data_IF_302958640493
#
_entry.id   IF_302958640493
#
_cell.length_a   1.000
_cell.length_b   1.000
_cell.length_c   1.000
_cell.angle_alpha   90.00
_cell.angle_beta   90.00
_cell.angle_gamma   90.00
#
_symmetry.space_group_name_H-M   'P 1'
#
loop_
_entity.id
_entity.type
_entity.pdbx_description
1 polymer ?
#
# COMPACT_ATOMS: atom_id res chain seq x y z
N UNK A 1 -6.04 13.75 -7.58
CA UNK A 1 -6.13 12.67 -8.28
C UNK A 1 -5.46 12.02 -7.93
N UNK A 2 -5.76 10.48 -7.19
CA UNK A 2 -4.88 9.71 -6.76
C UNK A 2 -4.29 8.82 -7.45
N UNK A 3 -2.70 8.55 -7.53
CA UNK A 3 -2.20 7.73 -8.65
C UNK A 3 -1.65 6.35 -8.12
N UNK A 4 -1.46 5.21 -8.92
CA UNK A 4 -1.96 3.95 -8.64
C UNK A 4 -0.85 2.91 -8.40
N UNK A 5 0.76 3.62 -7.83
CA UNK A 5 1.72 2.96 -7.87
C UNK A 5 2.46 3.55 -6.49
N UNK A 6 2.48 3.54 -5.29
CA UNK A 6 3.25 3.89 -4.00
C UNK A 6 3.73 2.50 -3.66
N UNK A 7 4.69 1.59 -4.54
CA UNK A 7 5.48 0.84 -3.84
C UNK A 7 7.09 1.41 -3.46
N UNK A 8 7.50 2.23 -4.03
CA UNK A 8 8.99 2.83 -3.75
C UNK A 8 8.56 4.55 -2.73
N UNK A 9 7.16 4.71 -2.30
CA UNK A 9 7.33 6.10 -1.43
C UNK A 9 7.02 5.63 -0.06
N UNK A 10 7.17 4.44 0.39
CA UNK A 10 7.38 3.62 2.17
C UNK A 10 8.28 4.52 3.18
N UNK A 11 8.76 5.90 2.85
CA UNK A 11 9.15 6.86 3.41
C UNK A 11 8.87 7.74 3.65
N UNK A 12 7.95 8.74 2.75
CA UNK A 12 7.03 10.05 2.43
C UNK A 12 5.75 10.37 2.08
N UNK A 13 4.69 9.97 3.03
CA UNK A 13 3.48 10.70 2.89
C UNK A 13 2.46 10.16 4.07
N UNK A 14 3.17 10.01 5.58
CA UNK A 14 1.86 10.35 6.74
C UNK A 14 2.20 11.60 7.29
N UNK A 15 1.26 12.15 7.95
CA UNK A 15 1.26 13.81 8.66
C UNK A 15 2.38 13.96 9.93
N UNK A 16 3.03 14.93 10.15
CA UNK A 16 3.54 15.66 10.66
C UNK A 16 3.35 15.74 12.01
N UNK A 17 3.97 15.69 13.14
CA UNK A 17 4.07 16.94 14.04
C UNK A 17 5.51 16.77 15.14
N UNK A 18 5.95 17.53 15.48
CA UNK A 18 7.41 17.51 16.05
C UNK A 18 7.33 16.81 17.59
N UNK A 19 8.56 16.34 18.05
CA UNK A 19 9.46 17.54 18.54
C UNK A 19 10.83 16.90 19.30
N UNK A 20 12.12 17.35 19.08
CA UNK A 20 13.11 17.29 19.89
C UNK A 20 13.46 16.54 20.96
N UNK A 21 14.54 15.70 21.26
CA UNK A 21 15.60 16.06 22.25
C UNK A 21 16.84 15.05 22.08
N UNK A 22 17.84 16.00 22.58
CA UNK A 22 19.37 15.32 22.54
C UNK A 22 20.32 16.12 21.03
N UNK A 23 21.62 16.04 21.50
CA UNK A 23 22.23 15.96 22.66
C UNK A 23 23.95 15.78 22.39
N UNK A 24 24.40 16.74 22.25
CA UNK A 24 26.09 16.71 21.85
C UNK A 24 26.77 15.71 22.65
N UNK A 25 27.90 14.93 21.66
CA UNK A 25 28.96 14.50 21.68
C UNK A 25 29.83 14.40 20.58
N UNK A 26 31.07 15.13 20.58
CA UNK A 26 31.98 15.20 19.77
C UNK A 26 33.00 14.41 20.07
N UNK A 27 33.94 14.08 19.31
CA UNK A 27 35.20 13.41 19.30
C UNK A 27 35.64 13.00 17.53
N UNK A 28 37.00 13.46 17.85
CA UNK A 28 37.98 13.19 16.53
C UNK A 28 38.62 11.72 16.28
N UNK A 29 38.90 11.16 15.37
CA UNK A 29 39.94 10.69 14.87
C UNK A 29 41.12 9.96 15.74
N UNK A 30 42.15 9.04 14.88
CA UNK A 30 42.14 8.43 13.47
C UNK A 30 42.08 7.09 12.83
N UNK A 31 42.10 6.73 12.28
CA UNK A 31 42.96 5.73 11.01
C UNK A 31 43.65 4.67 11.70
N UNK A 32 43.41 3.19 11.06
CA UNK A 32 44.15 2.17 10.91
C UNK A 32 44.17 1.24 9.94
N UNK A 33 45.00 1.12 9.04
CA UNK A 33 45.21 -0.24 8.22
C UNK A 33 46.60 -0.66 8.29
N UNK A 34 46.55 -1.85 7.61
CA UNK A 34 46.01 -2.82 6.90
C UNK A 34 46.34 -4.10 6.93
N UNK A 35 45.37 -5.14 6.13
CA UNK A 35 45.53 -5.94 5.05
C UNK A 35 45.49 -7.52 5.79
N UNK A 36 45.11 -8.40 5.82
CA UNK A 36 45.15 -9.60 5.39
C UNK A 36 44.22 -10.24 3.97
N UNK A 37 43.95 -11.44 3.81
CA UNK A 37 43.74 -11.34 2.45
C UNK A 37 42.57 -11.94 2.05
N UNK A 38 41.88 -11.39 1.42
CA UNK A 38 40.56 -11.68 0.66
C UNK A 38 40.71 -13.05 -0.11
N UNK A 39 39.47 -13.75 0.52
CA UNK A 39 40.13 -15.30 -0.59
C UNK A 39 39.29 -14.68 -1.58
N UNK A 40 39.49 -15.55 -3.34
CA UNK A 40 38.51 -15.90 -4.19
C UNK A 40 37.51 -15.45 -4.42
N UNK A 41 36.99 -14.62 -4.60
CA UNK A 41 35.49 -14.49 -4.83
C UNK A 41 35.13 -15.72 -6.29
N UNK A 42 34.72 -16.45 -6.48
CA UNK A 42 33.92 -17.43 -7.61
C UNK A 42 32.96 -16.04 -8.45
N UNK A 43 33.03 -16.13 -9.56
CA UNK A 43 32.68 -15.30 -10.07
C UNK A 43 31.40 -15.17 -10.67
N UNK A 44 30.55 -14.40 -10.52
CA UNK A 44 28.85 -14.10 -11.40
C UNK A 44 28.39 -15.19 -11.08
N UNK A 45 27.04 -15.27 -11.14
CA UNK A 45 26.15 -15.28 -11.13
C UNK A 45 25.34 -15.27 -12.29
N UNK A 46 24.58 -16.23 -13.08
CA UNK A 46 24.33 -15.48 -14.68
C UNK A 46 22.28 -15.27 -14.42
N UNK A 47 22.37 -13.64 -14.94
CA UNK A 47 20.77 -13.52 -14.90
C UNK A 47 19.69 -14.78 -14.64
N UNK A 48 19.02 -14.50 -14.04
CA UNK A 48 18.27 -15.82 -13.24
C UNK A 48 16.68 -15.39 -12.95
N UNK A 49 15.78 -16.22 -12.60
CA UNK A 49 14.55 -15.91 -12.29
C UNK A 49 14.54 -15.70 -10.61
N UNK A 50 15.28 -16.81 -9.87
CA UNK A 50 15.43 -16.52 -8.62
C UNK A 50 16.46 -15.59 -8.31
N UNK A 51 17.34 -14.93 -8.90
CA UNK A 51 18.62 -13.83 -8.54
C UNK A 51 17.53 -12.85 -8.77
N UNK A 52 16.28 -12.37 -9.65
CA UNK A 52 15.07 -11.14 -10.13
C UNK A 52 14.15 -11.08 -8.81
N UNK A 53 13.66 -12.48 -8.39
CA UNK A 53 13.09 -12.81 -7.34
C UNK A 53 13.77 -12.20 -5.87
N UNK A 54 14.85 -12.60 -6.02
CA UNK A 54 15.68 -11.84 -4.65
C UNK A 54 15.93 -10.20 -4.40
N UNK A 55 16.29 -9.97 -5.57
CA UNK A 55 16.89 -8.62 -6.19
C UNK A 55 15.60 -7.76 -5.61
N UNK A 56 14.02 -8.27 -5.88
CA UNK A 56 13.51 -6.76 -5.70
C UNK A 56 12.56 -7.15 -4.62
N UNK A 57 12.40 -8.50 -4.08
CA UNK A 57 12.50 -8.50 -2.20
C UNK A 57 13.50 -7.86 -1.94
N UNK A 58 14.93 -7.66 -1.64
CA UNK A 58 15.61 -7.08 -1.34
C UNK A 58 15.46 -5.32 -1.06
N UNK A 59 15.38 -5.21 -2.51
CA UNK A 59 14.62 -3.64 -2.61
C UNK A 59 13.36 -3.15 -2.15
N UNK A 60 12.37 -3.89 -2.53
CA UNK A 60 11.47 -3.70 -1.04
C UNK A 60 11.19 -3.74 0.00
N UNK A 61 12.25 -4.77 0.48
CA UNK A 61 12.64 -4.35 1.69
C UNK A 61 14.01 -3.15 2.93
N UNK A 62 14.45 -2.58 1.58
CA UNK A 62 15.08 -2.07 1.97
C UNK A 62 14.23 -0.33 1.79
N UNK A 63 13.58 -0.34 0.78
CA UNK A 63 12.84 0.84 0.87
C UNK A 63 12.01 1.42 1.54
N UNK A 64 11.95 0.55 2.77
CA UNK A 64 11.19 0.72 4.20
C UNK A 64 12.13 0.92 5.21
N UNK A 65 13.42 1.40 5.20
CA UNK A 65 14.17 1.67 5.75
C UNK A 65 14.55 3.36 5.68
N UNK A 66 14.58 4.07 4.16
CA UNK A 66 14.94 4.79 3.86
C UNK A 66 14.73 6.02 4.67
N UNK A 67 15.33 7.68 4.70
CA UNK A 67 15.05 8.55 5.29
C UNK A 67 14.14 9.91 4.82
N UNK A 68 13.02 9.88 5.68
CA UNK A 68 11.78 10.55 4.95
C UNK A 68 12.30 12.03 4.84
N UNK A 69 11.66 12.61 3.72
CA UNK A 69 11.86 13.92 3.61
C UNK A 69 11.44 14.94 4.60
N UNK A 70 11.89 15.19 5.65
CA UNK A 70 11.80 16.09 6.89
C UNK A 70 11.63 17.70 5.93
N UNK A 71 10.82 18.50 6.49
CA UNK A 71 10.89 19.75 6.05
C UNK A 71 12.16 19.96 6.85
N UNK A 72 13.24 20.50 6.78
CA UNK A 72 14.36 21.51 7.22
C UNK A 72 13.51 22.62 7.62
N UNK A 73 12.89 22.85 8.63
CA UNK A 73 12.75 24.83 8.98
C UNK A 73 14.15 25.53 8.93
N UNK A 74 14.34 26.34 8.58
CA UNK A 74 15.65 26.86 8.17
C UNK A 74 15.88 27.08 9.64
N UNK A 75 17.19 27.07 10.56
CA UNK A 75 17.35 27.77 11.70
C UNK A 75 18.03 28.95 11.73
N UNK A 76 17.00 30.00 12.05
CA UNK A 76 17.21 31.42 11.94
C UNK A 76 18.43 31.47 13.40
N UNK A 77 19.53 32.24 12.65
CA UNK A 77 20.15 32.99 13.72
C UNK A 77 19.34 34.04 14.02
N UNK A 78 19.56 33.92 15.78
CA UNK A 78 19.32 34.35 16.79
C UNK A 78 19.56 35.73 16.94
N UNK A 79 19.50 36.56 15.61
CA UNK A 79 19.84 37.84 16.20
C UNK A 79 19.69 38.54 16.89
N UNK A 80 19.97 39.04 18.03
CA UNK A 80 20.15 39.98 19.03
C UNK A 80 20.00 41.92 18.58
N UNK A 81 18.66 42.41 18.66
CA UNK A 81 18.29 43.19 18.61
C UNK A 81 17.28 43.94 19.52
N UNK A 82 17.87 44.53 20.62
CA UNK A 82 17.16 44.76 21.87
C UNK A 82 16.78 46.18 21.81
N UNK A 83 15.65 46.45 22.61
CA UNK A 83 15.44 48.09 22.13
C UNK A 83 14.95 49.41 21.36
N UNK A 84 14.01 49.56 21.25
CA UNK A 84 13.85 51.29 21.24
C UNK A 84 12.32 51.08 21.47
N UNK A 85 11.40 51.50 22.74
CA UNK A 85 10.13 51.84 23.12
C UNK A 85 9.49 53.12 22.05
N UNK A 86 8.46 53.22 21.99
CA UNK A 86 7.98 54.68 22.38
C UNK A 86 5.90 54.28 22.17
N UNK A 87 5.29 54.74 22.84
CA UNK A 87 4.16 54.67 23.48
C UNK A 87 2.88 55.28 23.44
N UNK A 88 1.80 55.07 23.21
CA UNK A 88 0.83 55.50 23.58
C UNK A 88 -0.74 55.67 22.63
N UNK A 89 -2.10 55.39 22.72
CA UNK A 89 -3.52 56.38 23.14
C UNK A 89 -3.90 56.19 20.68
N UNK A 90 -5.07 55.80 20.80
CA UNK A 90 -6.46 56.02 21.67
C UNK A 90 -7.36 55.00 21.39
N UNK A 91 -8.61 55.46 22.05
CA UNK A 91 -9.85 54.15 21.92
C UNK A 91 -10.65 54.74 20.91
N UNK A 92 -11.95 53.84 21.27
CA UNK A 92 -12.63 54.07 19.92
C UNK A 92 -13.71 54.87 19.80
N UNK A 93 -14.66 54.19 18.58
CA UNK A 93 -16.01 55.17 19.05
C UNK A 93 -17.21 53.85 17.92
N UNK A 94 -18.17 53.62 18.90
CA UNK A 94 -19.32 52.79 18.41
C UNK A 94 -20.74 53.87 18.02
N UNK A 95 -21.20 53.08 17.30
CA UNK A 95 -22.43 53.21 16.76
C UNK A 95 -23.51 52.25 16.48
N UNK A 96 -24.48 52.33 17.20
CA UNK A 96 -25.25 51.10 17.16
C UNK A 96 -26.78 51.35 16.01
N UNK A 97 -27.17 50.13 15.48
CA UNK A 97 -28.27 49.56 14.76
C UNK A 97 -29.12 48.81 14.69
N UNK A 98 -30.58 48.88 15.33
CA UNK A 98 -31.15 47.68 15.89
C UNK A 98 -32.54 47.91 15.15
N UNK A 99 -33.06 46.79 14.18
CA UNK A 99 -34.20 46.34 14.21
C UNK A 99 -34.65 45.39 13.38
N UNK A 100 -35.58 44.69 13.80
CA UNK A 100 -36.53 43.51 12.96
C UNK A 100 -37.01 43.95 11.79
N UNK A 101 -37.24 42.42 10.89
CA UNK A 101 -38.40 41.87 10.53
C UNK A 101 -38.58 40.87 9.78
N UNK A 102 -39.26 39.93 9.45
CA UNK A 102 -39.53 38.91 8.30
C UNK A 102 -40.09 38.94 7.49
N UNK A 103 -39.91 38.02 5.75
CA UNK A 103 -40.28 37.39 5.19
C UNK A 103 -40.34 36.80 4.19
N UNK A 104 -40.47 35.50 3.46
CA UNK A 104 -40.37 35.14 2.27
C UNK A 104 -40.54 35.69 0.89
N UNK A 105 -40.09 35.36 -0.14
CA UNK A 105 -40.22 34.63 -1.16
C UNK A 105 -38.69 35.15 -2.64
N UNK A 106 -38.97 34.00 -3.53
CA UNK A 106 -37.81 34.06 -3.97
C UNK A 106 -38.18 34.60 -5.54
N UNK A 107 -36.58 34.56 -6.30
CA UNK A 107 -35.93 35.29 -7.74
C UNK A 107 -34.50 34.99 -7.70
N UNK A 108 -34.14 33.88 -8.93
CA UNK A 108 -33.37 34.05 -9.37
C UNK A 108 -33.92 33.95 -10.60
N UNK A 109 -32.48 34.31 -11.52
CA UNK A 109 -31.31 34.68 -11.67
C UNK A 109 -31.04 36.26 -12.53
N UNK A 110 -29.23 36.64 -11.87
CA UNK A 110 -28.84 36.97 -13.31
C UNK A 110 -27.12 37.37 -12.53
N UNK A 111 -26.24 35.73 -13.40
CA UNK A 111 -24.86 36.58 -13.06
C UNK A 111 -24.42 37.94 -12.65
N UNK A 112 -23.54 37.61 -12.03
CA UNK A 112 -22.32 38.43 -11.65
C UNK A 112 -21.09 37.42 -11.22
N UNK A 113 -19.94 37.44 -11.63
CA UNK A 113 -18.63 36.59 -11.84
C UNK A 113 -17.88 37.61 -10.83
N UNK A 114 -17.84 37.15 -9.76
CA UNK A 114 -17.12 37.00 -8.86
C UNK A 114 -16.14 35.88 -8.82
N UNK A 115 -14.56 36.10 -9.51
CA UNK A 115 -13.41 35.49 -9.57
C UNK A 115 -13.71 34.84 -8.15
N UNK A 116 -13.87 33.17 -7.70
CA UNK A 116 -13.02 33.07 -6.43
C UNK A 116 -12.01 32.61 -6.63
N UNK A 117 -10.52 32.89 -5.67
CA UNK A 117 -9.54 32.31 -5.82
C UNK A 117 -9.75 30.90 -6.14
N UNK A 118 -9.18 29.88 -6.96
CA UNK A 118 -9.29 28.72 -6.98
C UNK A 118 -8.11 28.02 -5.46
N UNK A 119 -8.63 27.96 -4.48
CA UNK A 119 -7.54 27.35 -3.26
C UNK A 119 -7.27 26.33 -4.07
N UNK A 120 -6.13 26.38 -4.42
CA UNK A 120 -5.38 24.95 -5.07
C UNK A 120 -5.09 24.31 -3.83
N UNK A 121 -5.95 23.55 -3.13
CA UNK A 121 -5.75 22.34 -2.27
C UNK A 121 -5.36 20.75 -2.85
N UNK A 122 -4.21 21.47 -3.52
CA UNK A 122 -3.46 19.53 -4.42
C UNK A 122 -2.58 19.56 -2.83
N UNK A 123 -2.35 18.23 -2.74
CA UNK A 123 -1.65 17.35 -1.56
C UNK A 123 -0.46 17.90 -2.26
N UNK A 124 0.69 18.86 -2.42
CA UNK A 124 1.62 19.37 -2.61
C UNK A 124 2.93 17.66 -2.99
N UNK A 125 3.54 17.81 -3.71
CA UNK A 125 4.28 16.31 -3.88
C UNK A 125 5.25 16.94 -2.63
N UNK A 126 5.77 15.72 -1.93
CA UNK A 126 6.89 15.72 -0.61
C UNK A 126 8.40 16.95 -1.61
N UNK A 127 8.32 17.17 -0.64
CA UNK A 127 9.67 18.07 -1.04
C UNK A 127 10.96 17.11 -1.80
N UNK A 128 11.81 17.33 -2.86
CA UNK A 128 12.95 16.31 -2.39
C UNK A 128 13.80 15.68 -1.79
N UNK A 129 14.19 14.85 -1.60
CA UNK A 129 15.72 14.37 -0.48
C UNK A 129 16.82 15.48 -0.85
N UNK A 130 17.40 15.73 0.22
CA UNK A 130 18.43 16.90 -0.24
C UNK A 130 19.63 16.11 1.03
N UNK A 131 20.60 16.65 0.91
CA UNK A 131 21.75 16.32 1.83
C UNK A 131 22.13 15.14 2.25
N UNK A 132 22.17 14.64 3.55
CA UNK A 132 22.46 13.42 4.01
C UNK A 132 21.57 12.31 3.90
N UNK A 133 20.57 12.88 4.02
CA UNK A 133 19.23 12.01 3.18
C UNK A 133 19.24 11.39 2.04
N UNK A 134 19.51 11.93 1.14
CA UNK A 134 19.28 11.80 -0.48
C UNK A 134 21.04 10.94 -0.39
N UNK A 135 21.95 11.02 0.30
CA UNK A 135 23.02 10.66 0.14
C UNK A 135 22.86 9.24 0.66
N UNK A 136 22.57 9.05 1.80
CA UNK A 136 22.58 7.49 2.51
C UNK A 136 21.28 6.97 1.29
N UNK A 137 19.97 7.74 1.02
CA UNK A 137 19.33 6.56 -0.06
C UNK A 137 20.16 6.70 -0.70
N UNK A 138 20.37 7.22 -1.47
CA UNK A 138 21.54 6.37 -2.68
C UNK A 138 22.58 5.75 -2.30
N UNK A 139 23.30 5.52 -1.28
CA UNK A 139 24.35 4.50 -0.69
C UNK A 139 23.41 3.49 -0.57
N UNK A 140 22.21 3.63 0.23
CA UNK A 140 21.18 1.83 0.20
C UNK A 140 20.83 1.29 -1.21
N UNK A 141 20.37 2.41 -1.87
CA UNK A 141 19.49 2.12 -3.03
C UNK A 141 20.27 1.47 -4.38
N UNK A 142 21.65 2.11 -4.85
CA UNK A 142 22.12 1.94 -5.81
C UNK A 142 22.90 0.35 -5.83
N UNK A 143 23.27 -0.05 -5.20
CA UNK A 143 23.65 -1.28 -5.14
C UNK A 143 22.69 -2.55 -5.07
N UNK A 144 21.85 -2.51 -4.45
CA UNK A 144 20.40 -3.17 -4.93
C UNK A 144 20.16 -2.82 -6.15
N UNK A 145 19.79 -1.48 -7.15
CA UNK A 145 19.48 -1.51 -8.05
C UNK A 145 20.85 -2.39 -9.35
N UNK A 146 22.02 -1.72 -8.80
CA UNK A 146 23.20 -2.60 -9.94
C UNK A 146 22.77 -4.43 -9.90
N UNK A 147 21.91 -4.68 -8.31
CA UNK A 147 21.78 -6.34 -8.59
C UNK A 147 20.52 -6.44 -9.27
N UNK A 148 19.68 -5.87 -9.19
CA UNK A 148 18.68 -6.09 -9.84
C UNK A 148 18.74 -5.57 -11.49
N UNK A 149 19.84 -4.98 -11.97
CA UNK A 149 20.04 -4.87 -13.46
C UNK A 149 20.77 -6.19 -13.88
N UNK A 150 21.81 -6.54 -12.82
CA UNK A 150 22.68 -8.13 -12.89
C UNK A 150 21.69 -9.48 -13.56
N UNK A 151 20.45 -9.34 -12.78
CA UNK A 151 19.57 -10.07 -13.12
C UNK A 151 18.84 -10.55 -13.61
N UNK A 152 18.65 -9.35 -14.07
CA UNK A 152 17.33 -8.58 -15.59
C UNK A 152 17.12 -10.19 -16.46
N UNK A 153 16.00 -10.62 -16.41
CA UNK A 153 15.44 -11.16 -17.34
C UNK A 153 14.78 -10.91 -18.41
N UNK A 154 14.92 -11.53 -19.72
CA UNK A 154 14.39 -11.44 -20.73
C UNK A 154 12.63 -11.02 -20.98
N UNK A 155 11.95 -11.83 -20.40
CA UNK A 155 10.47 -11.01 -20.44
C UNK A 155 10.05 -9.72 -19.88
N UNK A 156 11.10 -9.65 -18.91
CA UNK A 156 10.79 -8.26 -18.11
C UNK A 156 11.66 -6.98 -18.24
N UNK A 157 12.24 -7.14 -19.29
CA UNK A 157 13.70 -6.45 -19.29
C UNK A 157 13.43 -4.78 -19.96
N UNK A 158 12.43 -4.62 -20.62
CA UNK A 158 12.06 -3.23 -20.84
C UNK A 158 11.08 -2.69 -19.83
N UNK A 159 10.31 -3.16 -19.16
CA UNK A 159 9.93 -2.61 -17.72
C UNK A 159 10.22 -2.45 -16.75
N UNK A 160 11.94 -3.78 -16.25
CA UNK A 160 12.66 -3.14 -15.45
C UNK A 160 13.69 -2.52 -15.71
N UNK A 161 13.77 -1.93 -16.95
CA UNK A 161 14.52 -0.95 -17.40
C UNK A 161 14.14 0.67 -17.46
N UNK A 162 12.96 0.49 -17.27
CA UNK A 162 12.50 1.66 -17.09
C UNK A 162 12.05 1.71 -15.70
N UNK A 163 11.65 1.28 -14.74
CA UNK A 163 11.73 0.89 -13.38
C UNK A 163 13.22 1.73 -12.95
N UNK A 164 14.43 0.91 -13.28
CA UNK A 164 15.65 0.78 -12.92
C UNK A 164 15.96 2.64 -13.32
N UNK A 165 15.58 3.04 -14.51
CA UNK A 165 15.87 4.44 -15.19
C UNK A 165 15.24 5.49 -14.18
N UNK A 166 14.24 5.29 -13.78
CA UNK A 166 13.07 5.84 -12.75
C UNK A 166 13.62 6.39 -11.59
N UNK A 167 14.33 5.05 -10.95
CA UNK A 167 14.98 4.79 -9.67
C UNK A 167 16.44 5.73 -9.85
N UNK A 168 16.85 5.36 -10.65
CA UNK A 168 18.63 5.95 -10.63
C UNK A 168 18.28 7.13 -11.06
N UNK A 169 16.93 7.77 -11.38
CA UNK A 169 16.98 9.12 -11.52
C UNK A 169 16.53 9.96 -9.80
N UNK A 170 15.48 9.53 -9.41
CA UNK A 170 14.99 9.42 -8.06
C UNK A 170 16.25 10.13 -6.76
N UNK A 171 17.26 8.89 -6.87
CA UNK A 171 18.39 9.07 -6.04
C UNK A 171 19.67 9.77 -6.63
N UNK A 172 19.87 10.40 -7.60
CA UNK A 172 20.20 11.41 -8.16
C UNK A 172 19.46 12.77 -8.09
N UNK A 173 18.26 13.31 -8.10
CA UNK A 173 17.82 14.06 -8.11
C UNK A 173 16.99 14.78 -6.80
N UNK A 174 17.36 13.73 -5.79
CA UNK A 174 16.13 13.81 -4.63
C UNK A 174 14.68 13.71 -4.93
N UNK A 175 14.01 13.77 -6.53
CA UNK A 175 12.56 13.47 -6.52
C UNK A 175 12.16 12.30 -6.62
N UNK A 176 11.45 11.96 -5.49
CA UNK A 176 10.95 10.28 -5.50
C UNK A 176 9.49 10.50 -6.16
N UNK A 177 9.21 11.44 -7.03
CA UNK A 177 7.24 12.20 -7.26
C UNK A 177 7.72 11.01 -8.61
N UNK A 178 8.73 10.42 -8.96
CA UNK A 178 8.94 9.90 -10.30
C UNK A 178 8.48 8.56 -10.26
N UNK A 179 8.01 8.09 -9.17
CA UNK A 179 7.37 6.61 -8.67
C UNK A 179 5.86 6.71 -9.31
N UNK A 180 5.38 7.76 -8.85
CA UNK A 180 3.87 7.83 -9.73
C UNK A 180 3.33 8.28 -10.42
N UNK A 181 4.41 8.29 -11.31
CA UNK A 181 4.02 8.66 -13.19
C UNK A 181 3.35 7.05 -13.72
N UNK A 182 2.69 7.79 -14.21
CA UNK A 182 1.31 6.10 -14.87
C UNK A 182 2.61 5.28 -15.80
N UNK A 183 3.93 6.07 -16.32
CA UNK A 183 4.79 4.68 -17.08
C UNK A 183 5.45 3.95 -16.02
N UNK A 184 5.49 4.34 -14.52
CA UNK A 184 6.33 3.70 -13.74
C UNK A 184 5.21 2.75 -13.26
N UNK A 185 3.97 3.12 -13.08
CA UNK A 185 2.96 2.53 -12.81
C UNK A 185 2.88 0.85 -13.79
N UNK A 186 2.80 1.35 -15.02
CA UNK A 186 2.73 0.06 -16.26
C UNK A 186 3.64 -0.78 -16.16
N UNK A 187 4.84 -0.62 -15.96
CA UNK A 187 6.10 -0.88 -15.79
C UNK A 187 6.01 -2.10 -14.59
N UNK A 188 5.77 -1.28 -13.72
CA UNK A 188 5.98 -1.82 -11.95
C UNK A 188 4.41 -3.07 -11.97
N UNK A 189 3.59 -2.85 -13.00
CA UNK A 189 2.52 -3.69 -12.62
C UNK A 189 3.03 -4.87 -14.09
N UNK A 190 3.50 -5.17 -14.80
CA UNK A 190 4.51 -6.14 -15.39
C UNK A 190 5.31 -6.75 -14.67
N UNK A 191 6.50 -6.22 -13.86
CA UNK A 191 6.77 -6.52 -13.84
C UNK A 191 6.54 -7.61 -12.36
N UNK A 192 5.66 -7.29 -11.73
CA UNK A 192 4.50 -7.98 -10.61
C UNK A 192 3.93 -9.06 -11.12
N UNK A 193 3.43 -8.96 -12.30
CA UNK A 193 2.94 -10.41 -12.78
C UNK A 193 3.78 -11.03 -12.86
N UNK A 194 5.02 -10.94 -13.62
CA UNK A 194 6.02 -11.82 -13.98
C UNK A 194 6.86 -12.69 -12.47
N UNK A 195 6.82 -11.58 -11.48
CA UNK A 195 7.72 -12.35 -10.14
C UNK A 195 6.28 -13.09 -9.70
N UNK A 196 4.64 -12.51 -9.48
CA UNK A 196 3.33 -13.85 -8.82
C UNK A 196 4.02 -14.98 -10.15
N UNK A 197 3.85 -15.06 -10.99
CA UNK A 197 3.45 -16.15 -11.94
C UNK A 197 5.09 -16.96 -12.00
N UNK A 198 5.93 -16.24 -11.41
CA UNK A 198 7.57 -17.38 -11.98
C UNK A 198 8.07 -17.61 -10.43
N UNK A 199 8.28 -16.79 -9.28
CA UNK A 199 8.79 -16.87 -8.40
C UNK A 199 8.02 -17.80 -7.29
N UNK A 200 8.73 -18.28 -6.72
CA UNK A 200 8.17 -19.66 -5.53
C UNK A 200 7.71 -19.19 -4.46
N UNK A 201 6.72 -18.14 -4.29
CA UNK A 201 6.96 -17.05 -2.97
C UNK A 201 5.30 -17.70 -2.46
N UNK A 202 5.24 -17.77 -1.65
CA UNK A 202 3.70 -17.82 -0.69
C UNK A 202 3.03 -16.96 -1.37
N UNK A 203 1.86 -16.97 -1.12
CA UNK A 203 0.55 -16.42 -1.76
C UNK A 203 -0.28 -16.07 -0.68
N UNK A 204 -0.69 -14.27 -0.24
CA UNK A 204 -1.42 -13.68 0.32
C UNK A 204 -2.59 -12.71 0.02
N UNK A 205 -3.37 -13.37 -0.92
CA UNK A 205 -4.57 -12.72 -1.36
C UNK A 205 -5.56 -12.02 -0.66
N UNK A 206 -5.93 -10.47 -0.52
CA UNK A 206 -6.71 -9.94 0.58
C UNK A 206 -7.40 -8.92 -0.18
N UNK A 207 -8.92 -9.28 -0.45
CA UNK A 207 -9.79 -8.47 -0.42
C UNK A 207 -10.42 -7.47 0.24
N UNK A 208 -10.01 -5.62 0.14
CA UNK A 208 -10.97 -4.47 0.71
C UNK A 208 -11.90 -4.52 0.27
N UNK A 209 -13.20 -4.11 1.05
CA UNK A 209 -14.19 -3.49 0.64
C UNK A 209 -13.75 -1.95 1.79
N UNK A 210 -15.03 -1.13 1.47
CA UNK A 210 -14.30 -0.13 2.80
C UNK A 210 -15.28 -0.48 4.01
N UNK A 211 -14.00 -0.31 4.86
CA UNK A 211 -13.21 -1.07 6.65
C UNK A 211 -13.56 -2.30 6.77
N UNK A 212 -13.44 -2.63 5.99
CA UNK A 212 -13.27 -4.48 5.85
C UNK A 212 -12.15 -5.26 4.99
N UNK A 213 -11.19 -6.11 5.92
CA UNK A 213 -10.37 -6.58 4.86
C UNK A 213 -10.70 -8.12 4.99
N UNK A 214 -11.02 -9.10 4.28
CA UNK A 214 -11.39 -10.74 3.78
C UNK A 214 -9.80 -10.90 3.26
N UNK A 215 -9.89 -12.30 3.10
CA UNK A 215 -8.29 -13.51 2.89
C UNK A 215 -7.61 -12.98 3.43
N UNK A 216 -7.01 -12.10 4.75
CA UNK A 216 -6.32 -12.49 5.79
C UNK A 216 -6.36 -13.60 6.68
N UNK A 217 -5.56 -14.92 6.28
CA UNK A 217 -5.35 -15.88 7.69
C UNK A 217 -5.39 -15.49 8.20
N UNK A 218 -5.56 -16.30 9.63
CA UNK A 218 -5.16 -16.36 11.16
C UNK A 218 -3.89 -16.91 11.36
N UNK A 219 -3.30 -17.73 10.45
CA UNK A 219 -2.41 -18.13 10.24
C UNK A 219 -1.55 -18.59 8.80
N UNK A 220 -0.47 -17.78 8.36
CA UNK A 220 0.39 -17.75 7.40
C UNK A 220 2.38 -18.51 7.32
N UNK A 221 2.49 -18.97 6.23
CA UNK A 221 3.73 -19.26 6.34
C UNK A 221 4.56 -18.63 6.26
N UNK A 222 5.67 -18.40 6.71
CA UNK A 222 7.18 -17.77 6.94
C UNK A 222 7.71 -17.34 5.49
N UNK A 223 8.54 -17.23 5.10
CA UNK A 223 9.55 -16.95 4.12
C UNK A 223 8.90 -15.67 2.97
N UNK A 224 9.89 -15.62 1.40
CA UNK A 224 8.88 -14.18 0.50
C UNK A 224 7.44 -14.55 0.07
N UNK A 225 6.99 -13.78 0.34
CA UNK A 225 5.58 -13.81 0.22
C UNK A 225 4.84 -12.79 -1.04
N UNK A 226 4.08 -12.78 -2.16
CA UNK A 226 3.64 -12.11 -2.57
C UNK A 226 1.97 -11.62 -1.73
N UNK A 227 1.93 -10.99 -1.59
CA UNK A 227 0.79 -10.07 -1.05
C UNK A 227 -0.33 -9.33 -2.38
N UNK A 228 -1.53 -9.24 -2.93
CA UNK A 228 -2.61 -9.27 -3.93
C UNK A 228 -3.37 -8.37 -3.06
N UNK A 229 -3.61 -7.25 -3.05
CA UNK A 229 -4.52 -6.74 -2.37
C UNK A 229 -5.62 -5.78 -3.32
N UNK A 230 -6.88 -6.43 -3.35
CA UNK A 230 -7.68 -6.48 -4.78
C UNK A 230 -8.96 -5.28 -3.59
N UNK A 231 -9.17 -4.01 -4.37
CA UNK A 231 -10.47 -3.32 -3.57
C UNK A 231 -11.53 -3.16 -4.58
N UNK A 232 -12.51 -3.65 -3.63
CA UNK A 232 -14.14 -3.68 -4.29
C UNK A 232 -14.98 -2.87 -3.70
N UNK A 233 -14.29 -1.76 -2.90
CA UNK A 233 -14.73 -0.56 -1.92
C UNK A 233 -14.68 0.65 -2.85
N UNK A 234 -15.40 1.39 -2.53
CA UNK A 234 -15.75 3.09 -2.97
C UNK A 234 -14.20 3.98 -3.19
N UNK A 235 -14.25 3.38 -1.44
CA UNK A 235 -12.74 3.95 -1.12
C UNK A 235 -11.42 3.65 -1.11
N UNK A 236 -10.40 4.52 -1.67
CA UNK A 236 -8.97 3.74 -1.76
C UNK A 236 -8.92 3.64 -0.74
N UNK A 237 -7.64 1.95 -0.66
CA UNK A 237 -7.08 0.92 0.44
C UNK A 237 -5.68 1.09 0.26
N UNK A 238 -5.38 0.76 1.68
CA UNK A 238 -3.62 0.35 1.82
C UNK A 238 -3.73 -0.89 2.73
N UNK A 239 -3.46 -1.99 2.11
CA UNK A 239 -3.03 -2.40 3.73
C UNK A 239 -1.73 -2.01 4.09
N UNK A 240 -1.51 -2.16 5.60
CA UNK A 240 -0.28 -1.56 6.21
C UNK A 240 0.33 -2.94 7.15
N UNK A 241 0.95 -3.79 6.90
CA UNK A 241 1.82 -5.12 7.51
C UNK A 241 2.56 -4.89 8.48
N UNK A 242 2.05 -5.02 9.97
CA UNK A 242 3.28 -4.66 10.75
C UNK A 242 3.30 -6.13 11.87
N UNK A 243 4.74 -6.65 12.28
CA UNK A 243 5.56 -7.26 12.95
C UNK A 243 5.38 -6.70 14.53
N UNK A 244 4.69 -7.12 15.16
CA UNK A 244 4.20 -7.18 16.53
C UNK A 244 6.07 -7.63 17.14
N UNK A 245 6.82 -7.11 17.61
CA UNK A 245 8.27 -7.39 18.52
C UNK A 245 7.81 -8.88 19.81
N UNK A 246 8.60 -9.26 19.60
CA UNK A 246 8.70 -11.09 20.56
C UNK A 246 8.75 -11.02 22.26
N UNK A 247 8.70 -9.34 22.71
CA UNK A 247 8.78 -8.84 23.51
C UNK A 247 7.69 -8.23 24.28
N UNK A 248 6.73 -7.42 23.40
CA UNK A 248 5.32 -7.06 23.12
C UNK A 248 4.42 -8.17 23.76
N UNK A 249 3.73 -7.75 24.62
CA UNK A 249 2.22 -8.70 25.10
C UNK A 249 1.30 -8.10 24.21
N UNK A 250 1.04 -6.88 23.80
CA UNK A 250 0.14 -6.06 23.03
C UNK A 250 -0.52 -6.94 21.66
N UNK A 251 -1.90 -6.49 21.75
CA UNK A 251 -2.82 -7.35 20.64
C UNK A 251 -2.51 -6.00 19.46
N UNK A 252 -2.97 -6.13 18.01
CA UNK A 252 -2.76 -5.57 17.37
C UNK A 252 -3.60 -4.39 17.21
N UNK A 253 -4.95 -4.49 18.02
CA UNK A 253 -5.84 -3.33 18.42
C UNK A 253 -4.98 -2.25 19.67
N UNK A 254 -4.30 -3.08 20.77
CA UNK A 254 -3.48 -2.21 21.22
C UNK A 254 -2.44 -1.69 21.05
N UNK A 255 -1.67 -2.07 19.49
CA UNK A 255 -0.47 -1.68 19.49
C UNK A 255 -0.54 -0.53 18.22
N UNK A 256 -1.67 -0.26 17.65
CA UNK A 256 -2.30 0.61 16.94
C UNK A 256 -2.70 1.74 17.83
N UNK A 257 -3.58 1.72 19.13
CA UNK A 257 -3.91 2.37 19.67
C UNK A 257 -2.42 3.59 20.63
N UNK A 258 -1.67 3.23 20.61
CA UNK A 258 -0.15 3.55 20.87
C UNK A 258 0.29 5.15 19.57
N UNK A 259 -0.46 5.29 18.81
CA UNK A 259 -0.41 6.07 17.38
C UNK A 259 1.02 5.69 16.71
N UNK A 260 2.04 6.36 15.87
CA UNK A 260 2.60 6.07 15.08
C UNK A 260 3.97 5.70 16.16
N UNK A 261 4.41 6.90 16.39
CA UNK A 261 5.47 6.89 17.14
C UNK A 261 5.35 6.28 18.69
N UNK A 262 4.57 5.29 19.20
CA UNK A 262 4.11 4.71 19.72
C UNK A 262 4.16 3.26 19.36
N UNK A 263 3.59 2.66 18.16
CA UNK A 263 3.73 1.29 17.67
C UNK A 263 5.13 1.16 17.30
N UNK A 264 5.79 2.03 16.52
CA UNK A 264 7.18 1.77 16.34
C UNK A 264 8.02 1.01 16.89
N UNK A 265 7.70 1.44 18.55
CA UNK A 265 8.62 0.77 19.48
C UNK A 265 8.28 -0.50 20.13
N UNK A 266 7.08 -1.10 19.59
CA UNK A 266 6.65 -2.17 20.07
C UNK A 266 6.72 -3.06 18.63
N UNK A 267 6.53 -2.45 17.81
CA UNK A 267 6.63 -3.51 16.21
C UNK A 267 7.23 -2.60 15.30
N UNK A 268 7.29 -3.39 14.16
CA UNK A 268 8.00 -2.91 13.29
C UNK A 268 7.22 -2.91 11.64
N UNK A 269 7.10 -1.73 10.73
CA UNK A 269 6.41 -2.21 9.02
C UNK A 269 7.09 -3.58 8.70
N UNK A 270 6.64 -4.30 8.15
CA UNK A 270 7.03 -5.02 7.16
C UNK A 270 6.93 -4.83 5.60
N UNK A 271 5.84 -4.34 5.37
CA UNK A 271 5.70 -3.43 3.95
C UNK A 271 4.11 -2.76 3.71
N UNK A 272 3.81 -2.24 2.88
CA UNK A 272 2.39 -1.92 2.55
C UNK A 272 1.99 -2.36 0.92
N UNK A 273 0.62 -2.20 0.45
CA UNK A 273 0.25 -2.74 -0.43
C UNK A 273 -1.22 -1.63 -0.90
N UNK A 274 -0.88 -0.64 -2.22
CA UNK A 274 -2.15 0.22 -2.00
C UNK A 274 -3.12 -0.39 -3.26
N UNK A 275 -4.19 0.21 -3.10
CA UNK A 275 -5.20 -0.28 -4.15
C UNK A 275 -6.28 0.64 -4.60
N UNK A 276 -6.57 1.26 -5.77
CA UNK A 276 -7.69 2.56 -5.77
C UNK A 276 -9.10 1.53 -6.10
N UNK A 277 -10.04 2.40 -5.42
CA UNK A 277 -11.36 1.83 -5.83
C UNK A 277 -11.67 0.57 -7.75
N UNK A 278 -12.09 -0.34 -7.36
CA UNK A 278 -11.92 -1.12 -8.13
C UNK A 278 -10.35 -1.60 -9.11
N UNK A 279 -9.93 -1.78 -8.42
CA UNK A 279 -8.21 -1.88 -9.07
C UNK A 279 -7.73 -2.67 -7.55
N UNK A 280 -6.56 -3.64 -8.22
CA UNK A 280 -5.54 -4.31 -7.17
C UNK A 280 -3.97 -3.61 -6.91
N UNK A 281 -3.71 -3.43 -6.41
CA UNK A 281 -2.24 -3.68 -5.68
C UNK A 281 -1.66 -4.74 -5.25
N UNK A 282 0.15 -5.03 -5.80
CA UNK A 282 0.10 -6.77 -5.21
C UNK A 282 1.78 -5.64 -4.00
N UNK A 283 2.20 -6.47 -3.47
CA UNK A 283 3.84 -5.74 -2.92
C UNK A 283 4.06 -7.40 -2.42
N UNK A 284 5.85 -7.41 -2.48
CA UNK A 284 6.08 -8.33 -1.95
C UNK A 284 7.11 -8.20 -0.46
N UNK A 285 6.92 -9.44 0.21
CA UNK A 285 7.51 -9.39 1.51
C UNK A 285 8.09 -10.60 2.46
N UNK A 286 9.34 -9.86 2.81
CA UNK A 286 9.89 -11.76 3.59
C UNK A 286 8.99 -11.54 5.14
N UNK A 287 8.62 -12.69 5.35
CA UNK A 287 7.82 -12.87 6.51
C UNK A 287 8.41 -14.15 7.14
N UNK A 288 8.93 -13.17 8.57
CA UNK A 288 9.57 -13.52 9.39
C UNK A 288 8.33 -14.66 10.59
N UNK A 289 8.76 -15.40 11.42
CA UNK A 289 7.83 -15.76 12.28
C UNK A 289 7.60 -15.19 13.16
N UNK A 290 6.18 -14.79 13.80
CA UNK A 290 6.22 -14.00 14.24
C UNK A 290 4.25 -13.65 14.63
N UNK A 291 3.57 -12.65 15.38
CA UNK A 291 2.85 -11.86 15.52
C UNK A 291 2.25 -10.45 14.47
N UNK A 292 1.45 -11.03 13.58
CA UNK A 292 1.44 -9.36 12.74
C UNK A 292 -0.10 -8.96 13.22
N UNK A 293 0.09 -7.54 13.01
CA UNK A 293 -1.28 -6.70 12.52
C UNK A 293 -1.60 -6.60 11.05
N UNK A 294 -2.29 -6.69 9.94
CA UNK A 294 -2.74 -6.34 8.97
C UNK A 294 -3.94 -5.19 9.62
N UNK A 295 -3.79 -3.86 8.87
CA UNK A 295 -4.46 -2.87 8.94
C UNK A 295 -4.42 -1.52 7.52
N UNK A 296 -5.64 -0.46 7.89
CA UNK A 296 -5.65 0.60 6.91
C UNK A 296 -5.88 1.72 7.53
N UNK A 297 -4.63 2.65 7.51
CA UNK A 297 -4.44 4.32 8.11
C UNK A 297 -5.05 4.94 7.22
N UNK A 298 -5.68 4.70 6.33
CA UNK A 298 -6.61 5.53 5.42
C UNK A 298 -7.76 6.54 6.14
N UNK A 299 -8.11 7.90 6.60
CA UNK A 299 -9.24 8.47 6.79
C UNK A 299 -10.08 8.34 5.89
N UNK A 300 -11.23 7.95 7.35
CA UNK A 300 -12.36 8.05 6.19
C UNK A 300 -13.03 9.36 5.20
N UNK A 301 -12.83 8.75 3.95
CA UNK A 301 -13.10 9.83 2.83
C UNK A 301 -14.31 9.51 2.20
N UNK A 302 -15.55 10.54 2.35
CA UNK A 302 -16.90 10.70 1.33
C UNK A 302 -16.40 11.07 0.16
N UNK A 303 -16.79 10.13 -1.13
CA UNK A 303 -16.83 10.29 -2.27
C UNK A 303 -17.71 11.68 -2.50
N UNK A 304 -16.46 12.67 -3.09
CA UNK A 304 -17.11 13.76 -4.02
C UNK A 304 -17.10 14.87 -2.71
N UNK A 305 -16.21 14.84 -1.52
CA UNK A 305 -16.05 16.15 -0.99
C UNK A 305 -14.46 16.19 -0.86
N UNK A 306 -14.09 16.84 -0.31
CA UNK A 306 -12.66 17.37 0.05
C UNK A 306 -12.09 16.38 0.73
N UNK A 307 -11.03 15.80 1.10
CA UNK A 307 -10.26 15.07 1.91
C UNK A 307 -9.85 16.11 3.24
N UNK A 308 -10.59 15.07 4.66
CA UNK A 308 -10.26 15.49 5.73
C UNK A 308 -9.60 14.43 6.62
N UNK A 309 -8.20 15.25 6.71
CA UNK A 309 -7.08 14.03 7.86
C UNK A 309 -7.57 14.12 8.72
N UNK A 310 -8.63 14.79 9.52
CA UNK A 310 -8.93 14.84 10.95
C UNK A 310 -10.50 13.60 11.03
N UNK A 311 -10.34 12.84 10.04
CA UNK A 311 -11.58 11.83 9.95
C UNK A 311 -10.99 10.80 10.43
N UNK A 312 -11.62 9.65 11.23
CA UNK A 312 -11.21 8.49 11.86
C UNK A 312 -10.62 7.42 11.10
N UNK A 313 -9.57 6.93 11.46
CA UNK A 313 -9.16 5.72 9.80
C UNK A 313 -9.91 4.68 10.13
N UNK A 314 -9.94 3.91 8.95
CA UNK A 314 -10.84 3.11 8.47
C UNK A 314 -10.25 1.50 9.45
N UNK A 315 -9.33 1.63 10.00
CA UNK A 315 -8.99 0.49 11.39
C UNK A 315 -9.67 1.00 12.50
N UNK A 316 -10.25 2.21 12.34
CA UNK A 316 -11.00 2.12 13.64
C UNK A 316 -12.37 2.35 13.41
N UNK A 317 -12.21 1.65 11.95
CA UNK A 317 -13.83 1.63 11.96
C UNK A 317 -14.19 -0.62 11.98
N UNK A 318 -13.00 -1.00 12.14
CA UNK A 318 -12.71 -2.46 12.39
C UNK A 318 -11.93 -2.86 10.99
N UNK A 319 -11.24 -2.16 10.24
CA UNK A 319 -10.24 -2.40 9.20
C UNK A 319 -9.25 -2.68 9.59
N UNK A 320 -9.05 -3.93 10.33
CA UNK A 320 -7.81 -4.37 10.75
C UNK A 320 -7.89 -5.93 10.91
N UNK A 321 -6.76 -6.34 11.07
CA UNK A 321 -7.09 -8.44 11.18
C UNK A 321 -5.63 -8.55 11.44
N UNK A 322 -5.65 -9.76 12.41
CA UNK A 322 -4.36 -10.48 13.46
C UNK A 322 -4.10 -11.57 12.50
N UNK A 323 -2.93 -12.21 12.47
CA UNK A 323 -2.10 -13.35 11.43
C UNK A 323 -1.45 -13.59 12.53
N UNK A 324 -1.10 -14.93 12.43
CA UNK A 324 0.88 -15.93 12.94
C UNK A 324 1.20 -16.17 12.05
N UNK A 325 2.44 -15.59 12.02
CA UNK A 325 3.65 -16.27 10.80
C UNK A 325 4.26 -17.27 11.47
N UNK A 326 4.57 -18.55 10.76
CA UNK A 326 5.02 -20.08 11.07
C UNK A 326 6.30 -20.25 10.12
N UNK A 327 6.91 -21.08 10.58
CA UNK A 327 8.06 -22.05 9.58
C UNK A 327 6.89 -22.80 8.64
N UNK A 328 5.96 -23.38 8.99
CA UNK A 328 5.22 -24.24 8.15
C UNK A 328 3.88 -23.63 7.98
N UNK A 329 3.41 -22.41 8.22
CA UNK A 329 2.04 -21.86 7.76
C UNK A 329 1.11 -22.88 8.82
N UNK A 330 -0.63 -22.45 8.26
CA UNK A 330 -1.25 -23.58 8.67
C UNK A 330 -1.53 -24.65 7.86
N UNK A 331 -1.85 -25.85 8.36
CA UNK A 331 -2.15 -27.45 7.65
C UNK A 331 -3.65 -26.66 6.98
N UNK A 332 -3.09 -26.54 5.49
CA UNK A 332 -4.43 -26.01 4.72
C UNK A 332 -5.34 -27.52 4.94
N UNK A 333 -6.65 -27.25 4.96
CA UNK A 333 -7.32 -27.79 5.07
C UNK A 333 -7.60 -28.97 3.46
N UNK A 334 -7.13 -30.12 4.23
CA UNK A 334 -7.12 -31.61 3.36
C UNK A 334 -7.95 -31.34 2.12
N UNK A 335 -7.52 -30.97 1.24
CA UNK A 335 -8.86 -31.22 0.06
C UNK A 335 -9.47 -32.38 -0.02
N UNK A 336 -10.62 -32.83 0.61
CA UNK A 336 -11.45 -33.67 0.75
C UNK A 336 -11.93 -34.16 -1.17
N UNK A 337 -10.54 -35.10 -1.68
CA UNK A 337 -11.47 -35.16 -2.75
C UNK A 337 -12.47 -36.66 -2.84
N UNK A 338 -13.51 -35.87 -2.79
CA UNK A 338 -15.29 -36.24 -2.67
C UNK A 338 -15.00 -37.26 -3.89
N UNK A 339 -14.64 -38.45 -4.27
CA UNK A 339 -13.74 -39.27 -4.90
C UNK A 339 -15.71 -40.23 -4.99
N UNK A 340 -16.92 -39.50 -5.82
CA UNK A 340 -17.88 -40.12 -5.76
C UNK A 340 -17.81 -41.53 -6.25
N UNK A 341 -18.46 -42.57 -6.48
CA UNK A 341 -17.87 -43.71 -6.45
C UNK A 341 -18.94 -43.81 -8.05
N UNK A 342 -19.03 -43.90 -9.36
CA UNK A 342 -19.30 -43.75 -10.15
C UNK A 342 -20.47 -45.39 -10.27
N UNK A 343 -21.76 -45.58 -9.93
CA UNK A 343 -22.37 -46.75 -10.52
C UNK A 343 -22.83 -46.48 -11.57
N UNK A 344 -21.43 -47.30 -12.56
CA UNK A 344 -21.88 -47.58 -14.04
C UNK A 344 -22.97 -48.57 -14.44
N UNK A 345 -24.37 -48.39 -14.36
CA UNK A 345 -25.20 -49.56 -15.16
C UNK A 345 -26.19 -48.68 -15.95
N UNK A 346 -25.29 -48.95 -17.38
CA UNK A 346 -25.65 -49.14 -18.77
C UNK A 346 -26.71 -49.95 -18.91
N UNK A 347 -28.19 -50.02 -19.73
CA UNK A 347 -28.57 -50.70 -20.60
C UNK A 347 -29.30 -50.10 -21.76
N UNK A 348 -29.59 -49.91 -22.94
CA UNK A 348 -30.17 -49.59 -23.83
C UNK A 348 -31.57 -50.17 -24.42
N UNK A 349 -32.81 -49.87 -25.26
CA UNK A 349 -33.54 -49.73 -25.56
C UNK A 349 -33.74 -51.33 -26.00
N UNK A 350 -35.09 -51.76 -25.49
CA UNK A 350 -36.27 -52.30 -27.06
C UNK A 350 -37.64 -52.95 -26.42
N UNK A 351 -38.56 -52.35 -26.64
CA UNK A 351 -39.73 -52.74 -27.42
C UNK A 351 -40.52 -53.58 -26.89
N UNK A 352 -42.19 -53.63 -27.06
CA UNK A 352 -43.55 -54.78 -26.58
C UNK A 352 -44.08 -55.33 -25.25
N UNK A 353 -44.59 -55.33 -25.49
CA UNK A 353 -46.40 -55.52 -25.21
C UNK A 353 -46.72 -56.74 -24.18
N UNK A 354 -48.02 -56.71 -24.24
CA UNK A 354 -49.24 -56.05 -24.75
C UNK A 354 -50.13 -56.50 -23.05
N UNK A 355 -51.56 -56.62 -23.07
CA UNK A 355 -52.82 -56.63 -22.25
C UNK A 355 -53.27 -55.75 -20.96
N UNK A 356 -54.47 -55.08 -20.79
CA UNK A 356 -55.84 -55.61 -21.50
C UNK A 356 -57.32 -54.68 -21.02
N UNK A 357 -58.21 -54.70 -21.59
CA UNK A 357 -59.22 -54.62 -20.35
C UNK A 357 -59.73 -53.04 -20.46
N UNK A 358 -60.71 -51.88 -21.25
CA UNK A 358 -61.36 -51.10 -20.63
C UNK A 358 -62.42 -50.40 -21.35
N UNK A 359 -63.19 -50.79 -22.62
CA UNK A 359 -63.93 -50.55 -23.40
C UNK A 359 -64.74 -49.19 -23.63
N UNK A 360 -65.41 -48.97 -24.93
CA UNK A 360 -66.07 -48.31 -25.16
C UNK A 360 -66.10 -46.42 -25.57
N UNK A 361 -66.04 -46.46 -27.41
CA UNK A 361 -67.38 -45.63 -27.94
C UNK A 361 -67.12 -45.67 -29.04
N UNK A 362 -68.10 -45.75 -30.30
CA UNK A 362 -68.35 -45.98 -31.70
C UNK A 362 -67.77 -45.06 -32.51
N UNK A 363 -67.54 -45.17 -34.04
CA UNK A 363 -66.88 -44.51 -34.74
C UNK A 363 -67.73 -44.02 -36.05
N UNK A 364 -67.19 -43.17 -36.62
CA UNK A 364 -67.14 -43.09 -37.90
C UNK A 364 -66.40 -42.70 -38.55
N UNK A 365 -65.40 -42.84 -40.10
CA UNK A 365 -64.58 -42.10 -40.91
C UNK A 365 -64.85 -41.86 -42.18
N UNK A 366 -64.00 -41.47 -42.99
CA UNK A 366 -64.31 -40.48 -44.39
C UNK A 366 -63.08 -39.25 -44.10
N UNK A 367 -62.08 -38.78 -45.26
CA UNK A 367 -61.50 -39.56 -46.30
C UNK A 367 -60.54 -38.33 -46.62
N UNK A 368 -59.88 -39.01 -47.17
CA UNK A 368 -58.67 -38.26 -48.64
C UNK A 368 -58.60 -36.98 -48.21
N UNK A 369 -56.82 -36.45 -48.06
CA UNK A 369 -56.78 -35.50 -48.78
C UNK A 369 -54.76 -34.78 -48.98
#
# INVERSE_FOLDING_TARGET
MYTPSRRLIAATAALASALFLAGCASDDDPIATPSEPVASATPTSSASVEGLCEAILALDTAALTLPSAEEEAPEGEEGEDEESSSEASAEPTSTSGSSSSSSEASASPESSASSGEEGEGGEEAPPPLTGAALAEAKATLEPLLEDLEANKVAAVAGPLETMLGKARGAITTGDFSVFESEEFAAADAQVDKYLVEECDYNALDVTAADYEFTGVPSTAKAGPTSVTLTNEGEEPHVLILVRINDDSDLSGEEVLALGEEGALKVAKVVGESFAPPGAAGTAFFDLEPGRYVVFCPIPVHKPGTEFDPESPPHFAKGMLEEMIVTETGSPEPASSGSASPSSSSGSASTSSDEDEEGASASPTPTSTG
#
